data_IF_607360366109
#
_entry.id   IF_607360366109
#
_cell.length_a   1.000
_cell.length_b   1.000
_cell.length_c   1.000
_cell.angle_alpha   90.00
_cell.angle_beta   90.00
_cell.angle_gamma   90.00
#
_symmetry.space_group_name_H-M   'P 1'
#
loop_
_entity.id
_entity.type
_entity.pdbx_description
1 polymer ?
#
# COMPACT_ATOMS: atom_id res chain seq x y z
N UNK A 1 9.91 -2.13 4.04
CA UNK A 1 11.08 -1.62 4.19
C UNK A 1 11.27 -0.23 4.46
N UNK A 2 10.77 0.69 5.58
CA UNK A 2 11.70 1.64 5.88
C UNK A 2 11.14 3.05 4.69
N UNK A 3 12.27 3.54 4.66
CA UNK A 3 12.71 4.72 3.40
C UNK A 3 12.17 4.61 2.11
N UNK A 4 11.77 3.81 1.48
CA UNK A 4 11.31 3.86 -0.25
C UNK A 4 9.83 3.56 0.03
N UNK A 5 9.14 3.47 1.00
CA UNK A 5 7.58 3.47 0.86
C UNK A 5 6.99 5.28 0.77
N UNK A 6 7.90 5.77 1.07
CA UNK A 6 7.90 7.62 1.14
C UNK A 6 7.99 7.92 -0.66
N UNK A 7 9.61 7.63 -0.97
CA UNK A 7 9.40 7.35 -2.19
C UNK A 7 8.93 6.79 -3.35
N UNK A 8 8.08 5.59 -2.46
CA UNK A 8 7.27 5.06 -3.75
C UNK A 8 5.65 5.58 -3.69
N UNK A 9 5.25 6.37 -2.19
CA UNK A 9 4.11 7.11 -2.45
C UNK A 9 4.19 8.12 -3.64
N UNK A 10 5.73 9.13 -3.32
CA UNK A 10 5.61 10.19 -4.01
C UNK A 10 5.62 9.99 -5.82
N UNK A 11 6.20 8.57 -6.23
CA UNK A 11 6.50 8.40 -7.15
C UNK A 11 5.29 7.89 -7.91
N UNK A 12 4.41 7.46 -7.63
CA UNK A 12 3.38 6.75 -7.92
C UNK A 12 2.03 8.48 -8.36
N UNK A 13 1.96 9.31 -7.29
CA UNK A 13 1.44 10.68 -7.73
C UNK A 13 2.72 11.52 -8.96
N UNK A 14 3.31 11.58 -8.68
CA UNK A 14 4.83 12.85 -9.54
C UNK A 14 4.53 11.81 -11.20
N UNK A 15 3.87 11.33 -12.13
CA UNK A 15 3.96 10.53 -12.85
C UNK A 15 4.15 9.10 -13.45
N UNK A 16 4.03 8.69 -12.41
CA UNK A 16 4.13 6.70 -13.23
C UNK A 16 3.17 6.03 -12.77
N UNK A 17 1.57 6.00 -13.66
CA UNK A 17 0.84 5.32 -13.26
C UNK A 17 1.17 4.20 -14.08
N UNK A 18 0.62 2.90 -13.16
CA UNK A 18 0.70 1.48 -13.32
C UNK A 18 1.72 0.71 -12.36
N UNK A 19 1.91 1.48 -11.50
CA UNK A 19 3.16 1.25 -10.18
C UNK A 19 2.43 0.09 -9.75
N UNK A 20 3.18 -0.48 -9.28
CA UNK A 20 2.84 -2.16 -8.58
C UNK A 20 3.98 -2.48 -7.51
N UNK A 21 3.29 -2.60 -6.05
CA UNK A 21 4.72 -3.00 -5.14
C UNK A 21 3.70 -4.06 -4.49
N UNK A 22 4.64 -4.60 -3.86
CA UNK A 22 3.90 -5.61 -2.49
C UNK A 22 4.08 -5.60 -1.35
N UNK A 23 3.74 -6.01 -0.08
CA UNK A 23 3.30 -5.55 1.16
C UNK A 23 3.00 -6.77 1.97
N UNK A 24 3.56 -7.59 3.07
CA UNK A 24 2.53 -8.31 3.50
C UNK A 24 1.78 -7.33 4.95
N UNK A 25 0.43 -7.97 4.60
CA UNK A 25 -0.32 -8.11 5.13
C UNK A 25 -1.54 -8.95 4.76
N UNK A 26 -2.22 -8.99 6.09
CA UNK A 26 -3.34 -9.77 6.54
C UNK A 26 -4.46 -9.32 5.84
N UNK A 27 -5.01 -7.98 6.07
CA UNK A 27 -6.12 -7.31 5.25
C UNK A 27 -5.28 -6.22 4.06
N UNK A 28 -5.82 -5.94 2.97
CA UNK A 28 -6.16 -4.53 1.88
C UNK A 28 -6.36 -3.11 2.84
N UNK A 29 -6.99 -3.31 3.80
CA UNK A 29 -6.95 -2.07 4.82
C UNK A 29 -5.75 -2.01 6.00
N UNK A 30 -5.00 -2.91 6.52
CA UNK A 30 -3.90 -3.21 7.17
C UNK A 30 -2.98 -2.66 6.25
N UNK A 31 -2.78 -3.23 4.67
CA UNK A 31 -1.73 -2.89 3.45
C UNK A 31 -1.76 -1.31 3.83
N UNK A 32 -2.48 -0.44 3.63
CA UNK A 32 -2.73 0.74 3.50
C UNK A 32 -2.20 1.56 4.81
N UNK A 33 -2.39 0.68 6.05
CA UNK A 33 -1.63 1.46 7.13
C UNK A 33 -0.29 0.91 7.05
N UNK A 34 0.12 -0.19 7.31
CA UNK A 34 1.94 -0.40 7.29
C UNK A 34 2.25 0.31 5.90
N UNK A 35 1.56 1.02 4.80
CA UNK A 35 2.31 1.48 3.74
C UNK A 35 2.23 3.20 4.12
N UNK A 36 1.21 3.75 4.79
CA UNK A 36 1.38 5.01 5.69
C UNK A 36 2.42 4.90 6.45
N UNK A 37 2.56 3.63 7.46
CA UNK A 37 3.42 3.42 8.68
C UNK A 37 4.91 3.60 8.47
N UNK A 38 5.27 2.92 7.11
CA UNK A 38 6.36 2.96 6.33
C UNK A 38 6.73 4.17 5.67
N UNK A 39 6.12 4.69 5.22
CA UNK A 39 6.02 6.11 4.71
C UNK A 39 6.42 7.32 6.21
N UNK A 40 5.71 7.45 7.16
CA UNK A 40 6.21 8.21 8.75
C UNK A 40 7.51 7.92 9.12
N UNK A 41 7.96 6.38 8.62
CA UNK A 41 9.93 6.58 9.59
C UNK A 41 10.46 7.12 8.17
N UNK A 42 10.00 7.27 6.83
CA UNK A 42 10.70 7.79 6.26
C UNK A 42 10.78 9.31 6.36
N UNK A 43 10.69 10.23 7.60
CA UNK A 43 10.92 10.95 8.06
C UNK A 43 10.22 12.50 7.61
N UNK A 44 9.02 12.23 7.11
CA UNK A 44 8.07 12.88 6.33
C UNK A 44 7.46 13.90 7.51
N UNK A 45 7.01 15.15 6.95
CA UNK A 45 6.47 15.83 7.89
C UNK A 45 4.93 15.98 8.16
N UNK A 46 3.99 14.76 7.08
CA UNK A 46 3.07 15.01 7.74
C UNK A 46 2.57 13.68 8.36
N UNK A 47 1.15 14.11 9.03
CA UNK A 47 0.90 12.98 10.39
C UNK A 47 0.43 11.57 9.31
N UNK A 48 0.31 10.73 10.57
CA UNK A 48 -0.09 9.17 10.25
C UNK A 48 -1.16 9.19 9.34
N UNK A 49 -2.60 10.32 9.33
CA UNK A 49 -3.95 10.29 9.02
C UNK A 49 -3.58 10.83 7.53
N UNK A 50 -3.01 12.32 7.18
CA UNK A 50 -2.81 12.56 6.04
C UNK A 50 -2.05 11.57 5.00
N UNK A 51 -1.10 10.78 5.55
CA UNK A 51 -0.57 9.55 4.97
C UNK A 51 -1.53 8.25 4.65
N UNK A 52 -2.19 8.04 5.59
CA UNK A 52 -3.23 7.16 5.00
C UNK A 52 -4.24 7.41 4.13
N UNK A 53 -4.76 8.79 4.53
CA UNK A 53 -5.82 9.26 3.37
C UNK A 53 -4.57 9.42 1.59
N UNK A 54 -3.76 9.92 1.81
CA UNK A 54 -2.60 9.99 0.56
C UNK A 54 -2.65 8.17 -0.29
N UNK A 55 -2.19 7.63 1.20
CA UNK A 55 -2.22 6.14 0.13
C UNK A 55 -3.37 5.19 -0.22
N UNK A 56 -5.06 5.64 0.69
CA UNK A 56 -5.65 5.55 -0.43
C UNK A 56 -6.36 6.08 -1.47
N UNK A 57 -5.88 7.43 -1.62
CA UNK A 57 -6.27 7.99 -3.16
C UNK A 57 -5.38 7.35 -3.98
N UNK A 58 -4.13 7.28 -3.86
CA UNK A 58 -2.79 6.67 -4.65
C UNK A 58 -3.27 5.45 -5.16
N UNK A 59 -3.45 4.47 -4.23
CA UNK A 59 -3.50 2.47 -4.72
C UNK A 59 -5.14 2.67 -5.10
N UNK A 60 -5.11 2.46 -6.10
CA UNK A 60 -6.44 2.17 -7.08
C UNK A 60 -6.74 0.33 -6.17
N UNK A 61 -5.91 -0.51 -6.48
CA UNK A 61 -6.50 -1.86 -6.11
C UNK A 61 -5.23 -2.62 -5.20
N UNK A 62 -5.73 -3.44 -4.48
CA UNK A 62 -5.07 -4.59 -3.51
C UNK A 62 -5.51 -5.82 -3.76
N UNK A 63 -4.66 -6.63 -4.32
CA UNK A 63 -4.55 -8.00 -4.85
C UNK A 63 -4.27 -8.80 -3.38
N UNK A 64 -5.29 -9.41 -2.77
CA UNK A 64 -4.98 -10.32 -1.15
C UNK A 64 -4.59 -11.40 -1.97
N UNK A 65 -2.92 -12.24 -1.94
CA UNK A 65 -2.42 -13.39 -1.82
C UNK A 65 -2.53 -14.15 -0.91
N UNK A 66 -3.27 -15.53 -0.98
CA UNK A 66 -3.30 -16.15 0.40
C UNK A 66 -3.08 -17.84 0.00
N UNK A 67 -3.41 -18.69 0.68
CA UNK A 67 -3.45 -19.95 0.80
C UNK A 67 -5.01 -20.63 0.61
N UNK A 68 -5.92 -21.05 0.01
CA UNK A 68 -6.38 -22.08 -0.07
C UNK A 68 -6.67 -23.47 -0.51
N UNK A 69 -6.76 -24.03 0.35
CA UNK A 69 -6.89 -25.41 -0.40
C UNK A 69 -5.72 -26.24 -0.36
N UNK A 70 -4.03 -25.50 0.69
CA UNK A 70 -3.33 -25.57 0.14
C UNK A 70 -2.64 -25.46 -0.70
N UNK A 71 -2.82 -24.76 -1.47
CA UNK A 71 -2.78 -23.92 -2.93
C UNK A 71 -2.55 -22.32 -2.61
N UNK A 72 -1.42 -22.13 -3.39
CA UNK A 72 -1.20 -20.03 -3.20
C UNK A 72 -1.88 -20.11 -4.45
N UNK A 73 -2.64 -18.83 -4.45
CA UNK A 73 -3.05 -18.45 -4.99
C UNK A 73 -4.21 -16.57 -4.45
N UNK A 74 -4.45 -16.15 -5.64
CA UNK A 74 -5.44 -15.25 -5.02
C UNK A 74 -6.77 -15.04 -4.47
N UNK A 75 -7.02 -14.78 -3.04
CA UNK A 75 -7.76 -15.09 -2.50
C UNK A 75 -8.82 -14.09 -1.88
N UNK A 76 -8.41 -12.78 -2.82
CA UNK A 76 -9.09 -11.57 -2.67
C UNK A 76 -8.90 -10.44 -3.26
N UNK A 77 -9.81 -9.34 -3.97
CA UNK A 77 -9.60 -8.37 -4.84
C UNK A 77 -9.90 -7.13 -4.25
N UNK A 78 -9.56 -6.09 -3.50
CA UNK A 78 -10.02 -4.76 -3.14
C UNK A 78 -9.84 -3.92 -4.12
N UNK A 79 -10.77 -2.75 -4.77
CA UNK A 79 -10.70 -1.86 -5.62
C UNK A 79 -11.26 -0.30 -4.64
N UNK A 80 -10.45 0.06 -4.19
CA UNK A 80 -10.20 1.18 -3.65
C UNK A 80 -11.13 2.76 -4.32
N UNK A 81 -12.16 2.91 -3.55
CA UNK A 81 -13.01 3.78 -4.53
C UNK A 81 -13.29 4.82 -3.44
#
# INVERSE_FOLDING_TARGET
RGPEAFDFLEAINTGHPGSLTTIHADTPELALERLAGMALRAGTTLARAELLEYARRTVDLVVQLGRKDGRRGMVGVKVMG
#
